data_IF_907622105836
#
_entry.id   IF_907622105836
#
_cell.length_a   1.000
_cell.length_b   1.000
_cell.length_c   1.000
_cell.angle_alpha   90.00
_cell.angle_beta   90.00
_cell.angle_gamma   90.00
#
_symmetry.space_group_name_H-M   'P 1'
#
loop_
_entity.id
_entity.type
_entity.pdbx_description
1 polymer ?
#
# COMPACT_ATOMS: atom_id res chain seq x y z
N UNK A 1 64.82 -26.41 11.28
CA UNK A 1 64.61 -25.31 11.59
C UNK A 1 64.11 -24.59 10.95
N UNK A 2 64.46 -24.74 9.32
CA UNK A 2 63.49 -23.36 8.64
C UNK A 2 62.43 -23.59 7.98
N UNK A 3 61.82 -25.15 8.31
CA UNK A 3 60.66 -25.53 7.84
C UNK A 3 59.53 -25.53 8.90
N UNK A 4 59.73 -24.53 10.33
CA UNK A 4 58.80 -24.26 11.28
C UNK A 4 58.87 -23.04 10.78
N UNK A 5 59.74 -22.07 10.40
CA UNK A 5 59.72 -20.86 10.27
C UNK A 5 58.74 -20.60 9.36
N UNK A 6 58.82 -20.81 8.38
CA UNK A 6 57.94 -20.55 7.11
C UNK A 6 56.33 -21.19 7.37
N UNK A 7 56.00 -21.88 8.17
CA UNK A 7 54.67 -22.49 8.77
C UNK A 7 54.02 -21.17 9.43
N UNK A 8 54.96 -21.03 10.05
CA UNK A 8 54.33 -19.96 11.53
C UNK A 8 53.95 -18.05 10.47
N UNK A 9 54.46 -18.13 9.84
CA UNK A 9 54.70 -16.82 8.94
C UNK A 9 53.40 -17.16 7.87
N UNK A 10 53.09 -18.45 7.38
CA UNK A 10 51.87 -19.12 6.33
C UNK A 10 50.77 -18.79 7.26
N UNK A 11 50.92 -19.29 8.40
CA UNK A 11 49.88 -19.05 9.60
C UNK A 11 49.08 -17.56 9.87
N UNK A 12 50.54 -16.15 9.72
CA UNK A 12 50.26 -15.31 10.21
C UNK A 12 49.26 -14.40 9.35
N UNK A 13 49.79 -14.49 7.93
CA UNK A 13 49.48 -14.31 6.53
C UNK A 13 47.89 -15.01 6.73
N UNK A 14 47.44 -16.23 7.05
CA UNK A 14 45.86 -16.50 7.18
C UNK A 14 45.18 -15.68 8.31
N UNK A 15 45.72 -15.44 9.37
CA UNK A 15 45.38 -14.39 10.24
C UNK A 15 44.59 -13.04 9.92
N UNK A 16 44.89 -12.41 9.25
CA UNK A 16 44.64 -11.95 8.45
C UNK A 16 43.95 -11.50 7.14
N UNK A 17 43.07 -12.37 6.63
CA UNK A 17 42.01 -12.88 6.07
C UNK A 17 41.14 -13.19 6.91
N UNK A 18 41.01 -13.36 7.62
CA UNK A 18 39.37 -14.01 8.61
C UNK A 18 38.71 -13.15 9.61
N UNK A 19 38.75 -11.64 9.11
CA UNK A 19 37.56 -10.52 10.04
C UNK A 19 37.18 -10.06 8.46
N UNK A 20 36.35 -10.39 7.61
CA UNK A 20 35.63 -9.50 6.91
C UNK A 20 34.44 -10.10 7.05
N UNK A 21 34.08 -10.37 8.59
CA UNK A 21 32.29 -10.88 8.63
C UNK A 21 31.82 -9.56 8.40
N UNK A 22 31.30 -9.16 7.85
CA UNK A 22 30.31 -8.08 7.66
C UNK A 22 29.24 -7.88 9.18
N UNK A 23 29.69 -7.50 10.55
CA UNK A 23 28.81 -7.45 11.39
C UNK A 23 27.43 -6.69 11.24
N UNK A 24 26.72 -7.46 11.00
CA UNK A 24 25.38 -6.61 10.58
C UNK A 24 24.43 -7.24 11.60
N UNK A 25 24.86 -7.76 13.22
CA UNK A 25 24.28 -8.26 14.46
C UNK A 25 24.11 -6.81 15.05
N UNK A 26 25.62 -6.03 14.79
CA UNK A 26 25.32 -4.47 15.91
C UNK A 26 24.30 -3.57 14.62
N UNK A 27 24.13 -3.57 13.18
CA UNK A 27 23.01 -3.03 13.25
C UNK A 27 21.64 -2.78 13.23
N UNK A 28 21.40 -4.02 13.36
CA UNK A 28 20.63 -4.70 14.37
C UNK A 28 19.74 -4.44 15.13
N UNK A 29 20.89 -5.00 16.46
CA UNK A 29 20.70 -4.10 17.58
C UNK A 29 20.53 -2.26 17.82
N UNK A 30 21.27 -1.85 16.65
CA UNK A 30 20.57 -0.68 16.87
C UNK A 30 19.33 0.09 16.51
N UNK A 31 18.98 -0.54 15.35
CA UNK A 31 17.45 -1.00 14.82
C UNK A 31 16.61 -0.71 15.82
N UNK A 32 17.30 -2.10 16.51
CA UNK A 32 16.22 -2.63 17.81
C UNK A 32 16.00 -1.46 19.01
N UNK A 33 17.11 -0.80 19.02
CA UNK A 33 17.69 0.19 20.11
C UNK A 33 16.57 1.67 19.95
N UNK A 34 16.19 1.53 18.66
CA UNK A 34 15.77 2.88 18.34
C UNK A 34 17.04 4.19 17.88
N UNK A 35 18.54 3.61 17.68
CA UNK A 35 19.63 4.46 17.46
C UNK A 35 19.27 4.96 16.07
N UNK A 36 18.63 4.76 15.62
CA UNK A 36 17.91 4.85 14.08
C UNK A 36 19.30 6.04 13.36
N UNK A 37 19.79 7.17 13.90
CA UNK A 37 20.56 7.86 13.72
C UNK A 37 22.10 7.70 13.35
N UNK A 38 22.33 6.82 14.05
CA UNK A 38 23.50 5.96 14.28
C UNK A 38 23.76 4.85 12.99
N UNK A 39 22.76 3.88 12.77
CA UNK A 39 22.55 3.12 11.93
C UNK A 39 23.08 4.12 10.38
N UNK A 40 22.33 5.04 9.98
CA UNK A 40 22.86 5.97 9.25
C UNK A 40 24.06 6.56 9.12
N UNK A 41 25.12 6.64 9.89
CA UNK A 41 26.45 7.29 9.86
C UNK A 41 27.06 5.63 9.49
N UNK A 42 26.72 5.03 10.40
CA UNK A 42 27.53 3.75 10.12
C UNK A 42 27.28 2.92 8.67
N UNK A 43 26.35 2.82 8.35
CA UNK A 43 26.20 2.19 7.28
C UNK A 43 26.63 2.88 5.82
N UNK A 44 26.72 4.74 6.30
CA UNK A 44 27.15 5.49 5.21
C UNK A 44 28.46 5.27 5.19
N UNK A 45 29.34 5.14 6.30
CA UNK A 45 30.33 4.92 6.45
C UNK A 45 31.22 4.01 5.16
N UNK A 46 30.26 2.72 6.47
CA UNK A 46 30.88 0.93 5.59
C UNK A 46 30.37 1.16 3.92
N UNK A 47 28.96 2.10 3.64
CA UNK A 47 28.70 1.42 2.14
C UNK A 47 29.69 2.58 1.08
N UNK A 48 30.48 3.65 1.30
CA UNK A 48 31.56 4.24 0.77
C UNK A 48 32.63 3.36 0.46
N UNK A 49 32.92 2.44 1.72
CA UNK A 49 33.94 1.51 2.00
C UNK A 49 33.97 0.22 1.02
N UNK A 50 33.28 -0.17 1.22
CA UNK A 50 33.20 -1.71 0.76
C UNK A 50 31.98 -1.95 -0.52
N UNK A 51 31.09 -0.86 -0.87
CA UNK A 51 29.74 -1.10 -1.58
C UNK A 51 28.90 -1.80 -1.68
N UNK A 52 28.91 -2.51 -0.22
CA UNK A 52 28.33 -3.70 0.10
C UNK A 52 26.57 -3.09 -0.13
N UNK A 53 25.31 -3.60 -0.61
CA UNK A 53 23.95 -3.08 -0.98
C UNK A 53 23.48 -3.67 -0.28
N UNK A 54 23.47 -4.71 1.02
CA UNK A 54 22.65 -5.05 2.11
C UNK A 54 22.67 -3.90 3.32
N UNK A 55 23.84 -2.95 3.03
CA UNK A 55 23.78 -1.67 3.98
C UNK A 55 22.68 -0.54 3.55
N UNK A 56 21.90 -1.17 2.56
CA UNK A 56 21.01 -0.24 2.07
C UNK A 56 19.52 -0.04 2.45
N UNK A 57 19.45 -1.47 3.23
CA UNK A 57 18.54 -2.11 3.49
C UNK A 57 18.20 -1.39 4.85
N UNK A 58 19.02 -1.47 5.83
CA UNK A 58 19.62 -0.83 7.05
C UNK A 58 19.28 0.69 7.30
N UNK A 59 19.66 0.99 5.85
CA UNK A 59 19.48 2.44 5.68
C UNK A 59 18.19 3.09 5.18
N UNK A 60 17.57 2.11 4.71
CA UNK A 60 16.14 2.38 4.37
C UNK A 60 15.17 2.41 5.79
N UNK A 61 15.45 1.11 6.23
CA UNK A 61 14.83 0.79 7.49
C UNK A 61 14.49 2.09 8.48
N UNK A 62 15.70 3.07 8.50
CA UNK A 62 16.11 3.71 9.85
C UNK A 62 15.67 4.89 9.23
N UNK A 63 15.74 5.18 7.64
CA UNK A 63 15.57 6.83 7.47
C UNK A 63 13.49 6.84 7.77
N UNK A 64 13.40 5.14 7.29
CA UNK A 64 11.35 5.07 6.87
C UNK A 64 10.82 5.53 8.86
N UNK A 65 11.86 4.88 9.28
CA UNK A 65 11.82 5.20 11.42
C UNK A 65 11.61 6.79 11.95
N UNK A 66 12.63 7.32 10.79
CA UNK A 66 13.13 8.81 11.02
C UNK A 66 11.80 9.52 10.15
N UNK A 67 10.33 8.87 9.51
CA UNK A 67 9.63 9.57 9.08
C UNK A 67 10.09 10.51 7.52
N UNK A 68 11.40 9.55 6.94
CA UNK A 68 12.11 10.24 5.71
C UNK A 68 11.56 9.02 4.80
N UNK A 69 9.90 8.55 5.10
CA UNK A 69 9.78 7.58 3.64
C UNK A 69 10.00 7.48 2.39
N UNK A 70 10.76 8.56 1.81
CA UNK A 70 10.53 8.63 0.25
C UNK A 70 11.83 8.67 0.20
N UNK A 71 12.54 9.25 0.85
CA UNK A 71 14.35 8.82 0.99
C UNK A 71 14.64 7.33 1.20
N UNK A 72 13.65 7.13 2.31
CA UNK A 72 13.72 5.25 2.12
C UNK A 72 13.57 4.54 0.99
N UNK A 73 12.45 4.72 0.55
CA UNK A 73 11.95 4.59 -1.01
C UNK A 73 13.24 4.63 -1.68
N UNK A 74 13.60 5.51 -1.60
CA UNK A 74 14.85 6.05 -2.87
C UNK A 74 16.16 5.01 -2.97
N UNK A 75 16.48 4.84 -1.50
CA UNK A 75 17.35 3.79 -1.15
C UNK A 75 17.18 2.17 -0.85
N UNK A 76 15.85 1.92 -1.20
CA UNK A 76 15.53 0.71 -1.10
C UNK A 76 15.54 0.63 -2.81
N UNK A 77 15.28 1.14 -3.64
CA UNK A 77 14.98 1.34 -4.69
C UNK A 77 16.49 0.92 -5.64
N UNK A 78 17.28 1.97 -5.12
CA UNK A 78 18.92 1.60 -5.16
C UNK A 78 19.40 0.09 -4.80
N UNK A 79 18.88 -0.04 -3.85
CA UNK A 79 18.95 -1.80 -3.48
C UNK A 79 19.34 -3.27 -4.87
N UNK A 80 17.83 -2.91 -5.23
CA UNK A 80 17.14 -3.52 -5.77
C UNK A 80 18.03 -3.16 -6.96
N UNK A 81 18.45 -2.07 -7.48
CA UNK A 81 19.42 -1.78 -8.59
C UNK A 81 20.53 -2.13 -8.56
N UNK A 82 21.14 -2.58 -7.71
CA UNK A 82 22.23 -3.13 -7.71
C UNK A 82 22.03 -4.61 -7.05
N UNK A 83 21.54 -5.02 -6.58
CA UNK A 83 21.10 -6.76 -6.34
C UNK A 83 20.33 -7.30 -7.24
N UNK A 84 20.96 -8.70 -7.85
CA UNK A 84 19.89 -9.60 -8.70
C UNK A 84 18.98 -9.80 -8.37
N UNK A 85 17.81 -10.24 -8.67
CA UNK A 85 16.58 -10.83 -9.03
C UNK A 85 16.86 -11.68 -7.82
N UNK A 86 17.22 -12.57 -8.12
CA UNK A 86 17.47 -13.91 -7.48
C UNK A 86 18.56 -13.51 -5.64
N UNK A 87 18.52 -13.03 -5.77
CA UNK A 87 18.93 -12.18 -4.02
C UNK A 87 18.46 -10.81 -4.02
N UNK A 88 17.22 -10.69 -3.98
CA UNK A 88 16.61 -9.11 -3.57
C UNK A 88 15.75 -10.29 -2.46
N UNK A 89 16.03 -10.10 -1.12
CA UNK A 89 15.28 -10.81 -0.30
C UNK A 89 14.51 -10.09 1.07
N UNK A 90 14.26 -8.11 0.44
CA UNK A 90 13.24 -7.18 0.73
C UNK A 90 12.36 -6.83 -0.04
N UNK A 91 11.46 -7.80 -0.75
CA UNK A 91 10.20 -7.30 -1.88
C UNK A 91 9.25 -6.90 -0.49
N UNK A 92 8.78 -7.15 0.77
CA UNK A 92 8.04 -6.56 2.16
C UNK A 92 8.54 -5.41 2.16
N UNK A 93 9.47 -4.98 2.63
CA UNK A 93 10.36 -3.72 2.84
C UNK A 93 9.71 -2.50 1.80
N UNK A 94 10.12 -3.03 0.50
CA UNK A 94 9.86 -2.64 -0.72
C UNK A 94 8.76 -2.27 -1.13
N UNK A 95 7.40 -3.05 -0.89
CA UNK A 95 6.24 -3.12 -1.25
C UNK A 95 5.71 -2.09 0.03
N UNK A 96 6.11 -1.78 1.36
CA UNK A 96 5.79 -0.72 2.04
C UNK A 96 6.07 0.25 2.66
N UNK A 97 7.22 0.88 1.39
CA UNK A 97 7.74 1.74 1.57
C UNK A 97 7.26 2.55 -0.21
N UNK A 98 6.90 1.85 -1.19
CA UNK A 98 6.14 2.11 -2.53
C UNK A 98 4.41 2.60 -1.84
N UNK A 99 4.11 1.65 -1.29
CA UNK A 99 2.51 1.60 -1.02
C UNK A 99 2.47 3.37 -0.22
N UNK A 100 3.58 3.68 1.32
CA UNK A 100 3.62 4.41 1.70
C UNK A 100 3.45 5.73 1.12
N UNK A 101 4.03 5.52 -0.12
CA UNK A 101 5.05 6.90 -0.83
C UNK A 101 4.06 7.01 -2.24
N UNK A 102 3.02 6.44 -2.39
CA UNK A 102 1.77 6.19 -3.75
C UNK A 102 2.70 5.91 -5.08
N UNK A 103 3.86 5.21 -4.94
CA UNK A 103 4.81 4.65 -5.77
C UNK A 103 4.07 3.57 -6.58
N UNK A 104 2.90 3.68 -7.07
CA UNK A 104 2.21 3.08 -8.12
C UNK A 104 3.16 1.62 -8.79
N UNK A 105 3.09 1.97 -9.78
CA UNK A 105 4.29 1.00 -10.69
C UNK A 105 5.73 0.93 -10.07
N UNK A 106 5.78 0.99 -9.13
CA UNK A 106 7.15 0.03 -8.44
C UNK A 106 6.23 -0.80 -7.29
N UNK A 107 5.19 -0.03 -6.76
CA UNK A 107 4.50 -1.08 -6.11
C UNK A 107 3.60 -2.01 -6.81
N UNK A 108 3.38 -2.19 -7.60
CA UNK A 108 3.06 -3.34 -9.06
C UNK A 108 4.72 -4.14 -9.12
N UNK A 109 5.34 -3.94 -9.55
CA UNK A 109 6.40 -4.78 -9.23
C UNK A 109 6.86 -5.77 -8.21
N UNK A 110 6.87 -5.15 -7.21
CA UNK A 110 6.90 -5.52 -5.61
C UNK A 110 6.35 -6.72 -5.18
N UNK A 111 4.85 -6.25 -5.99
CA UNK A 111 3.63 -7.46 -5.83
C UNK A 111 3.68 -8.36 -6.38
N UNK A 112 4.23 -8.38 -7.92
CA UNK A 112 4.48 -9.47 -8.61
C UNK A 112 5.49 -10.67 -8.53
N UNK A 113 6.37 -9.90 -7.53
CA UNK A 113 7.54 -10.67 -7.39
C UNK A 113 6.88 -11.05 -5.75
N UNK A 114 6.93 -10.34 -4.94
CA UNK A 114 5.89 -11.68 -3.83
C UNK A 114 4.66 -12.19 -4.35
N UNK A 115 3.80 -12.28 -5.10
CA UNK A 115 3.15 -13.49 -5.79
C UNK A 115 3.56 -14.53 -6.44
N UNK A 116 4.22 -14.04 -7.47
CA UNK A 116 5.06 -15.27 -7.91
C UNK A 116 5.94 -16.14 -7.29
N UNK A 117 6.54 -15.45 -5.50
CA UNK A 117 6.97 -16.21 -4.91
C UNK A 117 6.26 -16.89 -3.94
N UNK A 118 4.82 -17.05 -3.64
CA UNK A 118 3.65 -17.34 -3.05
C UNK A 118 3.84 -16.41 -1.61
N UNK A 119 4.55 -15.24 -1.80
CA UNK A 119 4.44 -14.53 -0.34
C UNK A 119 3.42 -13.71 -0.36
N UNK A 120 2.83 -12.92 -1.34
CA UNK A 120 1.58 -11.91 -1.35
C UNK A 120 0.59 -12.16 -0.22
N UNK A 121 0.62 -11.23 0.64
CA UNK A 121 -0.25 -11.55 2.01
C UNK A 121 -1.79 -10.92 1.54
N UNK A 122 -2.86 -11.37 1.78
CA UNK A 122 -3.71 -10.56 1.79
C UNK A 122 -4.16 -9.17 1.71
N UNK A 123 -3.73 -8.38 2.71
CA UNK A 123 -3.54 -7.04 3.46
C UNK A 123 -2.26 -6.54 2.08
N UNK A 124 -1.50 -7.12 1.62
CA UNK A 124 -0.64 -6.58 0.30
C UNK A 124 -1.30 -6.84 -0.79
N UNK A 125 -2.53 -7.91 -1.18
CA UNK A 125 -3.16 -8.01 -2.18
C UNK A 125 -4.29 -6.63 -2.53
N UNK A 126 -4.72 -6.13 -1.58
CA UNK A 126 -5.74 -5.21 -1.20
C UNK A 126 -4.79 -3.79 -2.11
N UNK A 127 -3.23 -4.01 -1.31
CA UNK A 127 -2.68 -3.02 -1.86
C UNK A 127 -2.40 -2.55 -3.10
N UNK A 128 -2.08 -4.16 -3.62
CA UNK A 128 -1.64 -4.20 -5.18
C UNK A 128 -3.30 -3.85 -6.08
N UNK A 129 -3.85 -4.64 -5.18
CA UNK A 129 -5.45 -4.59 -6.41
C UNK A 129 -5.34 -2.46 -6.74
N UNK A 130 -5.39 -1.47 -5.82
CA UNK A 130 -5.09 -0.47 -5.77
C UNK A 130 -4.49 0.16 -6.42
N UNK A 131 -2.82 -0.26 -6.43
CA UNK A 131 -1.68 0.51 -7.54
C UNK A 131 -2.23 -0.35 -9.33
N UNK A 132 -3.04 -1.30 -9.24
CA UNK A 132 -3.45 -1.86 -10.67
C UNK A 132 -4.48 -0.72 -10.98
N UNK A 133 -5.40 -0.22 -10.03
CA UNK A 133 -6.39 0.42 -10.61
C UNK A 133 -6.27 2.21 -11.20
N UNK A 134 -5.11 2.64 -9.79
CA UNK A 134 -4.45 4.08 -10.16
C UNK A 134 -3.30 3.55 -11.53
N UNK A 135 -3.38 2.40 -12.05
CA UNK A 135 -2.39 2.97 -13.09
C UNK A 135 -2.99 2.13 -14.37
N UNK A 136 -4.34 1.72 -14.40
CA UNK A 136 -5.59 1.73 -15.34
C UNK A 136 -4.98 0.24 -15.91
N UNK A 137 -4.70 -0.21 -15.06
CA UNK A 137 -5.10 -2.04 -15.16
C UNK A 137 -6.21 -2.88 -14.42
N UNK A 138 -7.28 -2.43 -14.83
CA UNK A 138 -8.44 -2.68 -14.23
C UNK A 138 -8.63 -4.56 -14.60
N UNK A 139 -8.31 -4.54 -15.52
CA UNK A 139 -8.61 -6.40 -16.10
C UNK A 139 -7.94 -7.29 -14.78
N UNK A 140 -6.22 -6.43 -14.54
CA UNK A 140 -5.65 -7.56 -13.68
C UNK A 140 -6.15 -6.99 -12.23
N UNK A 141 -6.78 -6.02 -12.03
CA UNK A 141 -7.47 -5.93 -10.54
C UNK A 141 -8.30 -6.50 -10.51
N UNK A 142 -10.03 -7.24 -11.78
CA UNK A 142 -10.76 -8.13 -11.62
C UNK A 142 -10.26 -9.14 -11.38
N UNK A 143 -9.13 -9.69 -11.60
CA UNK A 143 -8.83 -11.38 -11.70
C UNK A 143 -8.26 -10.72 -10.39
N UNK A 144 -7.49 -10.65 -9.74
CA UNK A 144 -7.17 -10.31 -8.70
C UNK A 144 -8.15 -10.29 -7.35
N UNK A 145 -9.14 -9.32 -7.36
CA UNK A 145 -9.99 -9.14 -6.48
C UNK A 145 -10.40 -10.85 -6.38
N UNK A 146 -10.81 -11.37 -8.05
CA UNK A 146 -11.86 -12.59 -7.50
C UNK A 146 -11.10 -13.86 -7.65
N UNK A 147 -9.27 -13.90 -7.24
CA UNK A 147 -8.73 -14.99 -7.16
C UNK A 147 -8.16 -14.82 -5.69
N UNK A 148 -7.78 -13.70 -4.87
CA UNK A 148 -7.38 -13.94 -3.98
C UNK A 148 -8.36 -12.46 -2.93
N UNK A 149 -8.37 -11.75 -2.88
CA UNK A 149 -9.35 -10.99 -2.47
C UNK A 149 -11.02 -10.94 -1.78
N UNK A 150 -11.69 -11.75 -2.62
CA UNK A 150 -13.15 -12.33 -2.67
C UNK A 150 -13.32 -12.92 -1.47
N UNK A 151 -13.93 -13.01 -0.49
CA UNK A 151 -14.25 -13.79 0.58
C UNK A 151 -13.41 -13.63 1.78
N UNK A 152 -12.50 -13.00 1.46
CA UNK A 152 -11.07 -12.41 2.24
C UNK A 152 -11.92 -11.05 3.01
N UNK A 153 -12.52 -10.59 2.84
CA UNK A 153 -12.90 -8.96 3.49
C UNK A 153 -14.03 -8.97 3.88
N UNK A 154 -14.63 -7.67 4.56
CA UNK A 154 -16.25 -7.60 4.95
C UNK A 154 -16.96 -7.80 3.52
N UNK A 155 -17.91 -7.90 3.71
CA UNK A 155 -19.07 -7.16 2.78
C UNK A 155 -19.25 -6.05 1.86
N UNK A 156 -18.95 -5.13 3.07
CA UNK A 156 -18.68 -3.73 2.82
C UNK A 156 -17.81 -3.46 2.20
N UNK A 157 -16.36 -4.17 2.75
CA UNK A 157 -15.10 -3.93 1.65
C UNK A 157 -14.60 -4.32 0.33
N UNK A 158 -15.44 -5.78 0.19
CA UNK A 158 -16.00 -6.03 -0.91
C UNK A 158 -16.44 -5.39 -1.69
N UNK A 159 -18.24 -4.81 -1.36
CA UNK A 159 -18.00 -4.01 -2.63
C UNK A 159 -17.59 -3.08 -2.81
N UNK A 160 -16.61 -2.30 -1.86
CA UNK A 160 -15.86 -1.11 -1.95
C UNK A 160 -14.63 -1.48 -3.29
N UNK A 161 -14.00 -2.73 -3.49
CA UNK A 161 -12.95 -2.98 -4.09
C UNK A 161 -13.88 -3.49 -5.90
N UNK A 162 -15.44 -3.82 -5.35
CA UNK A 162 -16.30 -4.76 -6.73
C UNK A 162 -16.39 -2.95 -7.47
N UNK A 163 -16.49 -1.70 -6.88
CA UNK A 163 -17.14 -0.78 -7.13
C UNK A 163 -16.02 0.14 -7.66
N UNK A 164 -14.93 -0.16 -7.20
CA UNK A 164 -13.39 0.21 -7.96
C UNK A 164 -13.50 -0.23 -9.07
N UNK A 165 -13.57 -1.36 -9.19
CA UNK A 165 -13.00 -1.79 -10.75
C UNK A 165 -14.23 -2.05 -11.97
N UNK A 166 -15.04 -0.24 -11.55
CA UNK A 166 -15.76 -0.32 -13.04
C UNK A 166 -16.90 -1.53 -12.90
N UNK A 167 -17.56 -2.03 -12.31
CA UNK A 167 -18.82 -2.78 -12.38
C UNK A 167 -19.94 -2.40 -13.09
N UNK A 168 -20.29 -2.84 -13.71
CA UNK A 168 -21.46 -2.69 -14.70
C UNK A 168 -22.58 -2.03 -14.08
N UNK A 169 -23.11 -0.97 -14.28
CA UNK A 169 -23.99 0.25 -13.19
C UNK A 169 -25.28 -0.68 -13.25
N UNK A 170 -25.98 -1.87 -14.08
CA UNK A 170 -26.89 -2.38 -14.01
C UNK A 170 -26.52 -3.51 -12.63
N UNK A 171 -25.60 -4.37 -12.91
CA UNK A 171 -25.21 -5.11 -11.65
C UNK A 171 -25.35 -4.53 -9.94
N UNK A 172 -24.75 -3.48 -10.31
CA UNK A 172 -24.48 -2.06 -8.65
C UNK A 172 -25.14 -2.45 -7.82
N UNK A 173 -26.76 -2.67 -7.90
CA UNK A 173 -27.97 -2.95 -7.52
C UNK A 173 -27.71 -4.11 -6.08
N UNK A 174 -27.24 -5.49 -7.03
CA UNK A 174 -27.22 -6.48 -6.75
C UNK A 174 -26.09 -6.54 -5.66
N UNK A 175 -25.38 -6.12 -5.75
CA UNK A 175 -24.08 -5.63 -5.06
C UNK A 175 -24.24 -5.08 -3.64
N UNK A 176 -25.03 -4.20 -3.68
CA UNK A 176 -25.86 -3.04 -2.69
C UNK A 176 -26.46 -3.84 -1.61
N UNK A 177 -27.37 -4.93 -2.43
CA UNK A 177 -28.53 -5.64 -1.59
C UNK A 177 -28.03 -6.33 -0.32
N UNK A 178 -26.29 -6.64 -0.68
CA UNK A 178 -25.74 -7.32 0.74
C UNK A 178 -25.62 -6.58 2.15
N UNK A 179 -25.61 -5.32 1.80
CA UNK A 179 -25.53 -3.98 3.05
C UNK A 179 -26.22 -3.47 3.23
N UNK A 180 -26.46 -3.48 4.39
CA UNK A 180 -27.09 -2.18 5.29
C UNK A 180 -26.79 -0.52 4.51
N UNK A 181 -28.08 0.11 4.93
CA UNK A 181 -28.82 1.43 4.50
C UNK A 181 -27.00 2.38 4.91
N UNK A 182 -27.28 2.18 6.14
CA UNK A 182 -25.60 2.70 6.78
C UNK A 182 -24.52 2.16 6.20
N UNK A 183 -24.16 1.14 5.65
CA UNK A 183 -23.14 0.65 5.60
C UNK A 183 -22.90 1.01 3.80
N UNK A 184 -23.72 1.51 2.77
CA UNK A 184 -24.18 1.87 1.62
C UNK A 184 -23.96 3.67 1.73
N UNK A 185 -24.18 4.12 2.56
CA UNK A 185 -24.18 5.07 2.99
C UNK A 185 -22.60 5.74 3.08
N UNK A 186 -22.12 4.95 4.68
CA UNK A 186 -20.75 5.22 4.69
C UNK A 186 -19.80 4.79 3.37
N UNK A 187 -20.12 4.10 2.53
CA UNK A 187 -19.50 3.52 1.25
C UNK A 187 -19.31 4.91 0.40
N UNK A 188 -20.50 5.77 0.04
CA UNK A 188 -20.92 6.89 -0.88
C UNK A 188 -19.72 7.88 -0.29
N UNK A 189 -20.04 7.99 1.37
CA UNK A 189 -18.86 9.22 1.82
C UNK A 189 -17.63 9.33 1.33
N UNK A 190 -17.04 7.67 1.72
CA UNK A 190 -15.85 7.42 1.31
C UNK A 190 -14.91 7.27 -0.02
N UNK A 191 -16.28 7.06 -1.17
CA UNK A 191 -15.73 6.84 -2.50
C UNK A 191 -15.82 8.06 -3.20
N UNK A 192 -16.78 8.41 -3.35
CA UNK A 192 -17.26 9.84 -4.45
C UNK A 192 -16.42 10.63 -3.79
N UNK A 193 -15.67 11.32 -2.86
CA UNK A 193 -15.00 12.28 -3.22
C UNK A 193 -13.74 12.39 -3.72
N UNK A 194 -13.52 10.74 -3.91
CA UNK A 194 -11.91 10.24 -4.66
C UNK A 194 -12.48 9.97 -6.09
N UNK A 195 -13.56 9.89 -6.64
CA UNK A 195 -13.70 10.07 -7.64
C UNK A 195 -14.34 8.85 -8.06
N UNK A 196 -15.65 8.76 -8.28
CA UNK A 196 -16.55 7.70 -8.69
C UNK A 196 -16.61 7.53 -10.17
N UNK A 197 -16.88 7.00 -11.03
CA UNK A 197 -17.90 6.81 -12.02
C UNK A 197 -18.98 7.41 -12.19
N UNK A 198 -19.15 8.75 -13.02
CA UNK A 198 -20.52 9.09 -12.99
C UNK A 198 -21.93 8.31 -13.23
N UNK A 199 -21.91 7.37 -14.08
CA UNK A 199 -22.83 6.46 -14.84
C UNK A 199 -23.14 5.26 -12.86
N UNK A 200 -22.22 5.23 -12.53
CA UNK A 200 -22.06 4.13 -11.10
C UNK A 200 -22.56 5.19 -9.89
N UNK A 201 -22.69 6.73 -10.24
CA UNK A 201 -22.87 7.24 -9.19
C UNK A 201 -24.39 7.33 -9.44
N UNK A 202 -24.91 7.57 -10.63
CA UNK A 202 -26.38 7.43 -10.68
C UNK A 202 -27.12 6.36 -10.45
N UNK A 203 -26.66 4.91 -10.76
CA UNK A 203 -27.18 3.74 -10.46
C UNK A 203 -27.49 4.31 -9.05
N UNK A 204 -26.23 4.29 -8.19
CA UNK A 204 -26.19 3.92 -7.07
C UNK A 204 -27.39 5.19 -6.34
N UNK A 205 -27.21 6.57 -6.90
CA UNK A 205 -28.27 7.54 -6.72
C UNK A 205 -29.51 6.77 -6.37
N UNK A 206 -30.02 6.43 -7.94
CA UNK A 206 -31.53 5.56 -7.66
C UNK A 206 -31.77 4.90 -6.84
N UNK A 207 -30.94 3.50 -6.49
CA UNK A 207 -30.74 2.62 -5.44
C UNK A 207 -31.11 2.98 -3.85
N UNK A 208 -30.08 3.93 -3.79
CA UNK A 208 -30.39 4.39 -2.40
C UNK A 208 -31.16 5.24 -2.12
N UNK A 209 -31.95 6.35 -2.96
CA UNK A 209 -32.97 6.83 -2.93
C UNK A 209 -34.38 6.05 -2.71
N UNK A 210 -34.27 5.05 -3.03
CA UNK A 210 -35.26 4.37 -3.00
C UNK A 210 -35.71 3.67 -1.33
N UNK A 211 -34.26 3.69 -0.27
CA UNK A 211 -34.23 3.40 0.61
C UNK A 211 -35.22 4.31 1.86
N UNK A 212 -35.86 3.41 2.71
CA UNK A 212 -36.71 4.09 3.75
C UNK A 212 -35.99 4.58 4.83
N UNK A 213 -34.77 5.22 5.13
CA UNK A 213 -34.25 6.18 5.72
C UNK A 213 -34.09 7.39 5.79
N UNK A 214 -34.61 8.08 6.97
CA UNK A 214 -34.46 9.72 6.97
C UNK A 214 -32.89 10.14 7.88
N UNK A 215 -32.08 9.52 8.14
CA UNK A 215 -30.96 10.15 8.87
C UNK A 215 -30.18 11.53 7.77
N UNK A 216 -29.29 12.27 8.90
CA UNK A 216 -28.80 13.17 8.19
C UNK A 216 -27.75 13.04 7.21
N UNK A 217 -27.48 11.76 7.41
CA UNK A 217 -26.19 11.53 6.38
C UNK A 217 -26.30 10.65 4.97
N UNK A 218 -27.80 10.51 5.25
CA UNK A 218 -28.43 9.89 4.14
C UNK A 218 -28.25 10.80 2.57
N UNK A 219 -29.03 12.18 3.63
CA UNK A 219 -29.27 13.63 2.54
C UNK A 219 -27.81 13.69 2.13
N UNK A 220 -26.66 13.57 3.06
CA UNK A 220 -25.37 13.96 2.39
C UNK A 220 -24.95 13.05 1.30
N UNK A 221 -25.23 11.77 1.68
CA UNK A 221 -24.52 10.53 0.43
C UNK A 221 -25.52 11.13 -0.98
N UNK A 222 -27.06 11.18 -0.62
CA UNK A 222 -27.59 11.39 -1.36
C UNK A 222 -27.11 12.84 -2.63
N UNK A 223 -27.03 13.81 -1.81
CA UNK A 223 -26.20 14.88 -2.26
C UNK A 223 -24.82 14.62 -3.31
N UNK A 224 -24.10 13.96 -2.49
CA UNK A 224 -23.03 13.96 -3.36
C UNK A 224 -22.86 13.00 -4.13
N UNK A 225 -24.11 11.86 -4.28
CA UNK A 225 -24.16 10.80 -5.62
C UNK A 225 -24.91 11.27 -6.60
N UNK A 226 -25.50 12.23 -6.16
CA UNK A 226 -26.32 13.45 -7.61
C UNK A 226 -25.62 14.47 -8.20
N UNK A 227 -24.34 15.14 -7.32
CA UNK A 227 -23.45 16.25 -7.86
C UNK A 227 -22.49 15.31 -8.85
N UNK A 228 -22.30 13.86 -8.40
CA UNK A 228 -21.08 13.18 -9.32
C UNK A 228 -21.90 12.87 -10.26
N UNK A 229 -23.13 12.41 -10.54
CA UNK A 229 -24.01 11.91 -11.99
C UNK A 229 -24.53 12.95 -12.88
N UNK A 230 -23.81 14.53 -11.76
CA UNK A 230 -24.58 15.47 -12.79
C UNK A 230 -25.82 16.00 -12.90
N UNK A 231 -26.33 15.26 -12.05
CA UNK A 231 -28.12 15.66 -11.16
C UNK A 231 -28.16 17.09 -10.64
N UNK A 232 -28.02 18.06 -10.75
CA UNK A 232 -27.81 19.16 -10.10
C UNK A 232 -28.95 19.69 -9.45
N UNK A 233 -30.34 19.26 -9.80
CA UNK A 233 -31.27 19.48 -9.39
C UNK A 233 -31.41 18.71 -7.73
N UNK A 234 -31.53 17.93 -8.05
CA UNK A 234 -31.07 16.61 -6.60
C UNK A 234 -30.37 17.03 -5.73
N UNK A 235 -29.29 17.25 -6.68
CA UNK A 235 -28.14 17.93 -5.72
C UNK A 235 -28.13 18.72 -4.72
N UNK A 236 -28.36 20.18 -5.23
CA UNK A 236 -28.85 20.98 -4.30
C UNK A 236 -30.20 20.85 -3.40
N UNK A 237 -31.05 19.86 -4.12
CA UNK A 237 -32.35 19.57 -3.19
C UNK A 237 -31.36 18.68 -1.72
N UNK A 238 -31.26 18.16 -2.06
CA UNK A 238 -30.35 16.93 -1.26
C UNK A 238 -29.46 17.34 -0.14
N UNK A 239 -28.59 18.32 -0.64
CA UNK A 239 -27.73 19.35 0.14
C UNK A 239 -28.73 20.38 1.42
N UNK A 240 -29.80 21.00 0.29
CA UNK A 240 -30.18 22.00 2.05
C UNK A 240 -31.15 21.01 2.88
N UNK A 241 -31.68 19.94 2.19
CA UNK A 241 -32.03 18.44 3.44
C UNK A 241 -31.03 18.50 4.34
N UNK A 242 -29.81 18.15 3.83
CA UNK A 242 -28.52 18.10 4.68
C UNK A 242 -28.65 19.46 5.53
N UNK A 243 -28.33 20.37 5.51
CA UNK A 243 -28.04 21.67 6.04
C UNK A 243 -29.14 21.73 7.24
N UNK A 244 -30.64 22.09 6.81
CA UNK A 244 -31.29 21.82 7.30
C UNK A 244 -32.08 20.85 8.54
N UNK A 245 -31.79 19.82 8.30
CA UNK A 245 -31.97 18.80 9.33
C UNK A 245 -30.30 18.98 10.42
N UNK A 246 -29.64 19.22 9.82
CA UNK A 246 -27.83 19.25 10.54
C UNK A 246 -28.21 19.92 11.55
N UNK A 247 -28.86 21.67 11.22
CA UNK A 247 -29.30 22.94 11.87
C UNK A 247 -30.19 22.51 13.07
N UNK A 248 -30.92 21.66 12.91
CA UNK A 248 -32.44 21.59 14.16
C UNK A 248 -31.82 20.24 15.18
N UNK A 249 -30.75 19.52 14.78
CA UNK A 249 -29.94 18.65 15.81
C UNK A 249 -28.73 19.25 16.22
N UNK A 250 -28.34 20.47 16.56
CA UNK A 250 -27.27 21.01 17.00
C UNK A 250 -27.96 22.05 18.17
#
# INVERSE_FOLDING_TARGET
MQKTVLVSILLSFFCLFVSCSNNYQALDRLLESGAYREVLDHTSTRFRRNHDPKLLIYRAQALDRLGQSSKALDTIKLYNALTPLSKQEQAQLSFELALKNRDWIYLITQAEMLEADNRLTIDQAKGYYRALLNTGRTEDAKTLFSQTIQGTSSPSEEVGFLISTEVDPKALAAYLSILSTEEQIALVLKLVPIGLDPSIADAWFISLRMQKSDTIELYRALALLAGQAGRRYEEARYALLYQTSKEAHE
#
